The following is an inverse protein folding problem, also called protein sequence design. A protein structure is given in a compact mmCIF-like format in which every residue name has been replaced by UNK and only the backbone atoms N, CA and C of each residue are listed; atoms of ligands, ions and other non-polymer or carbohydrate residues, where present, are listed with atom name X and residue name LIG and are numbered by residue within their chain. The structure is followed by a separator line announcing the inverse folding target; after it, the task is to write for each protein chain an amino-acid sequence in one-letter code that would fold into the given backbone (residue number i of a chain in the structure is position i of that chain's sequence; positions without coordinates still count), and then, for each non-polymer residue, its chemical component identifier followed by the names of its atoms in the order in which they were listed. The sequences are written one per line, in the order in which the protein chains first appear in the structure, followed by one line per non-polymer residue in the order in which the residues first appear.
data_IF_506141255102
#
_entry.id   IF_506141255102
#
_cell.length_a   1.000
_cell.length_b   1.000
_cell.length_c   1.000
_cell.angle_alpha   90.00
_cell.angle_beta   90.00
_cell.angle_gamma   90.00
#
_symmetry.space_group_name_H-M   'P 1'
#
loop_
_entity.id
_entity.type
_entity.pdbx_description
1 polymer ?
#
# COMPACT_ATOMS: atom_id res chain seq x y z
N UNK A 1 -3.17 5.65 -15.89
CA UNK A 1 -3.18 5.72 -17.21
C UNK A 1 -2.32 6.78 -18.01
N UNK A 2 -1.58 5.93 -19.19
CA UNK A 2 -1.03 7.21 -19.73
C UNK A 2 -1.76 7.50 -21.03
N UNK A 3 -2.32 8.85 -20.95
CA UNK A 3 -3.41 9.40 -22.68
C UNK A 3 -3.73 8.73 -23.36
N UNK A 4 -4.81 9.31 -23.77
CA UNK A 4 -6.18 9.24 -24.34
C UNK A 4 -6.02 7.45 -25.16
N UNK A 5 -5.00 6.74 -25.62
CA UNK A 5 -4.51 5.65 -26.20
C UNK A 5 -5.15 4.46 -24.94
N UNK A 6 -4.40 4.57 -23.66
CA UNK A 6 -4.98 3.97 -22.77
C UNK A 6 -6.21 3.81 -21.98
N UNK A 7 -6.83 5.18 -22.30
CA UNK A 7 -8.43 5.77 -21.95
C UNK A 7 -9.58 4.81 -22.79
N UNK A 8 -9.10 4.69 -24.15
CA UNK A 8 -9.51 3.81 -25.16
C UNK A 8 -9.07 2.65 -24.72
N UNK A 9 -8.32 1.61 -23.89
CA UNK A 9 -7.82 0.18 -23.93
C UNK A 9 -8.86 -0.19 -22.97
N UNK A 10 -8.61 0.64 -21.61
CA UNK A 10 -9.43 0.67 -20.38
C UNK A 10 -10.97 0.77 -20.96
N UNK A 11 -11.05 1.63 -21.88
CA UNK A 11 -12.92 1.59 -22.22
C UNK A 11 -13.00 0.15 -22.51
N UNK A 12 -12.66 -0.05 -23.55
CA UNK A 12 -12.87 -1.83 -24.28
C UNK A 12 -12.73 -3.08 -22.97
N UNK A 13 -12.03 -3.27 -22.00
CA UNK A 13 -11.95 -4.18 -20.86
C UNK A 13 -13.33 -3.56 -20.22
N UNK A 14 -13.77 -2.26 -19.85
CA UNK A 14 -15.07 -2.17 -19.22
C UNK A 14 -16.03 -2.62 -19.59
N UNK A 15 -16.27 -2.24 -21.26
CA UNK A 15 -17.57 -2.08 -22.21
C UNK A 15 -17.76 -3.57 -21.91
N UNK A 16 -16.78 -4.58 -21.88
CA UNK A 16 -16.68 -6.08 -22.47
C UNK A 16 -17.52 -6.98 -21.01
N UNK A 17 -16.62 -5.81 -19.73
CA UNK A 17 -17.16 -6.40 -18.40
C UNK A 17 -18.42 -6.45 -17.88
N UNK A 18 -19.04 -4.36 -18.43
CA UNK A 18 -20.39 -4.56 -18.50
C UNK A 18 -21.67 -5.32 -19.19
N UNK A 19 -20.94 -6.17 -20.21
CA UNK A 19 -21.97 -7.17 -20.55
C UNK A 19 -22.19 -8.35 -20.21
N UNK A 20 -21.45 -8.42 -18.88
CA UNK A 20 -21.74 -9.82 -17.89
C UNK A 20 -22.28 -8.99 -16.66
N UNK A 21 -21.63 -7.91 -16.14
CA UNK A 21 -22.28 -7.96 -15.08
C UNK A 21 -22.53 -5.88 -14.75
N UNK A 22 -23.15 -5.82 -13.83
CA UNK A 22 -23.26 -4.56 -13.31
C UNK A 22 -21.82 -3.71 -13.23
N UNK A 23 -21.46 -2.73 -13.50
CA UNK A 23 -19.99 -2.26 -13.10
C UNK A 23 -19.63 -1.06 -13.06
N UNK A 24 -18.81 -0.73 -11.81
CA UNK A 24 -18.68 0.38 -11.61
C UNK A 24 -16.93 0.50 -11.32
N UNK A 25 -16.46 1.86 -11.95
CA UNK A 25 -15.02 1.87 -12.71
C UNK A 25 -14.60 2.93 -11.42
N UNK A 26 -13.82 2.70 -11.08
CA UNK A 26 -12.84 3.68 -10.29
C UNK A 26 -11.73 3.74 -10.67
N UNK A 27 -11.15 5.43 -11.05
CA UNK A 27 -10.38 5.58 -11.65
C UNK A 27 -9.12 6.60 -11.23
N UNK A 28 -7.76 6.50 -11.29
CA UNK A 28 -6.40 7.35 -10.65
C UNK A 28 -6.35 7.94 -12.14
N UNK A 29 -5.64 9.26 -11.80
CA UNK A 29 -4.91 10.33 -12.83
C UNK A 29 -3.93 9.65 -13.67
N UNK A 30 -4.24 10.45 -15.07
CA UNK A 30 -3.22 9.97 -15.77
C UNK A 30 -1.79 10.25 -15.42
N UNK A 31 -0.99 8.71 -15.69
CA UNK A 31 0.34 8.82 -15.07
C UNK A 31 0.84 10.35 -15.68
N UNK A 32 1.89 10.73 -14.27
CA UNK A 32 2.31 11.84 -14.50
C UNK A 32 1.90 13.47 -13.95
N UNK A 33 0.26 13.21 -13.99
CA UNK A 33 -0.97 14.11 -13.52
C UNK A 33 -0.73 15.05 -12.24
N UNK A 34 -0.54 13.61 -11.58
CA UNK A 34 -0.82 13.93 -9.90
C UNK A 34 0.58 14.64 -9.58
N UNK A 35 2.05 14.61 -9.95
CA UNK A 35 3.19 15.01 -9.69
C UNK A 35 2.66 16.48 -10.68
N UNK A 36 2.54 16.66 -11.34
CA UNK A 36 2.03 18.07 -12.61
C UNK A 36 1.55 18.84 -11.65
N UNK A 37 0.73 18.60 -11.59
CA UNK A 37 -0.46 19.23 -10.33
C UNK A 37 0.18 19.39 -9.07
N UNK A 38 1.05 18.60 -8.29
CA UNK A 38 1.89 18.92 -7.16
C UNK A 38 2.72 19.99 -7.29
N UNK A 39 3.26 20.14 -8.80
CA UNK A 39 4.43 21.02 -9.01
C UNK A 39 3.83 22.86 -9.11
N UNK A 40 2.28 22.61 -9.76
CA UNK A 40 1.66 23.49 -9.77
C UNK A 40 1.55 23.99 -8.43
N UNK A 41 1.27 23.28 -7.50
CA UNK A 41 0.77 23.58 -6.28
C UNK A 41 2.23 24.79 -5.55
N UNK A 42 3.39 23.71 -5.99
CA UNK A 42 4.40 24.33 -4.95
C UNK A 42 5.21 25.64 -5.65
N UNK A 43 4.39 25.78 -7.01
CA UNK A 43 5.17 27.27 -7.83
C UNK A 43 3.72 27.99 -7.43
N UNK A 44 2.94 28.12 -7.17
CA UNK A 44 1.64 28.81 -7.04
C UNK A 44 2.15 29.40 -5.70
N UNK A 45 2.67 28.61 -4.14
CA UNK A 45 2.57 29.25 -3.10
C UNK A 45 3.38 28.29 -2.43
N UNK A 46 4.87 28.74 -1.84
CA UNK A 46 5.87 27.98 -1.27
C UNK A 46 5.07 26.96 0.40
N UNK A 47 4.28 28.05 0.72
CA UNK A 47 3.20 27.62 1.57
C UNK A 47 1.88 27.42 1.64
N UNK A 48 1.13 26.46 1.48
CA UNK A 48 -0.38 26.68 1.13
C UNK A 48 -0.82 25.87 1.87
N UNK A 49 -2.45 26.51 2.10
CA UNK A 49 -3.30 25.74 2.78
C UNK A 49 -3.57 24.54 2.14
N UNK A 50 -3.73 23.01 3.06
CA UNK A 50 -3.77 21.76 2.33
C UNK A 50 -5.34 21.50 1.69
N UNK A 51 -5.90 22.40 2.21
CA UNK A 51 -7.76 22.33 1.42
C UNK A 51 -7.12 22.67 0.16
N UNK A 52 -7.10 24.01 -0.26
CA UNK A 52 -6.66 24.49 -1.44
C UNK A 52 -6.23 23.18 -2.21
N UNK A 53 -5.03 22.72 -1.72
CA UNK A 53 -4.03 21.88 -2.43
C UNK A 53 -4.77 20.13 -2.56
N UNK A 54 -5.63 20.19 -1.92
CA UNK A 54 -6.39 18.64 -2.12
C UNK A 54 -7.65 19.10 -3.30
N UNK A 55 -8.15 20.47 -3.42
CA UNK A 55 -9.03 20.51 -4.63
C UNK A 55 -7.70 20.77 -5.97
N UNK A 56 -6.94 21.30 -5.71
CA UNK A 56 -6.25 21.10 -7.22
C UNK A 56 -5.34 19.88 -7.79
N UNK A 57 -5.00 18.74 -6.66
CA UNK A 57 -4.64 17.43 -6.72
C UNK A 57 -5.90 16.56 -7.22
N UNK A 58 -6.80 16.53 -6.66
CA UNK A 58 -8.30 15.77 -6.61
C UNK A 58 -8.68 16.16 -8.16
N UNK A 59 -8.26 16.86 -9.11
CA UNK A 59 -8.70 17.33 -10.60
C UNK A 59 -8.33 16.31 -11.50
N UNK A 60 -7.04 15.84 -10.85
CA UNK A 60 -6.53 14.72 -11.97
C UNK A 60 -7.18 13.55 -12.24
N UNK A 61 -7.76 13.17 -11.44
CA UNK A 61 -9.14 12.01 -11.38
C UNK A 61 -10.00 12.15 -12.09
N UNK A 62 -10.82 13.17 -11.71
CA UNK A 62 -12.10 13.79 -12.14
C UNK A 62 -11.93 14.01 -13.95
N UNK A 63 -10.88 14.74 -14.52
CA UNK A 63 -10.28 14.71 -15.46
C UNK A 63 -10.16 13.51 -16.46
N UNK A 64 -9.53 11.85 -16.00
CA UNK A 64 -9.77 10.55 -15.90
C UNK A 64 -10.82 10.18 -15.88
N UNK A 65 -11.83 10.66 -15.39
CA UNK A 65 -12.90 9.57 -15.16
C UNK A 65 -14.02 10.59 -16.15
N UNK A 66 -13.90 11.71 -16.29
CA UNK A 66 -14.76 12.20 -17.55
C UNK A 66 -14.05 11.63 -19.08
N UNK A 67 -13.43 11.96 -19.30
CA UNK A 67 -12.23 10.94 -20.83
C UNK A 67 -12.80 10.01 -20.58
N UNK A 68 -12.70 8.45 -19.99
CA UNK A 68 -13.14 7.71 -19.68
C UNK A 68 -14.54 7.52 -20.26
N UNK A 69 -15.73 8.10 -18.73
CA UNK A 69 -16.93 7.90 -19.58
C UNK A 69 -17.61 8.52 -21.18
N UNK A 70 -16.70 10.00 -21.58
CA UNK A 70 -17.15 10.12 -23.13
C UNK A 70 -16.72 8.93 -23.94
N UNK A 71 -15.49 8.39 -23.55
CA UNK A 71 -15.12 7.52 -24.62
C UNK A 71 -16.01 5.92 -24.37
N UNK A 72 -16.48 5.49 -23.18
CA UNK A 72 -17.37 4.55 -23.27
C UNK A 72 -18.83 4.77 -24.03
N UNK A 73 -19.34 6.34 -23.96
CA UNK A 73 -20.07 6.80 -24.56
C UNK A 73 -20.03 6.53 -26.20
N UNK A 74 -18.95 6.87 -26.72
CA UNK A 74 -18.62 7.10 -27.71
C UNK A 74 -18.43 5.70 -28.73
N UNK A 75 -19.00 4.56 -27.51
CA UNK A 75 -18.60 3.42 -28.05
C UNK A 75 -19.73 2.68 -27.76
N UNK A 76 -21.08 3.32 -27.78
CA UNK A 76 -22.06 3.01 -27.46
C UNK A 76 -22.97 2.63 -26.30
N UNK A 77 -21.71 2.44 -25.13
CA UNK A 77 -22.20 2.14 -23.86
C UNK A 77 -23.07 3.33 -22.77
N UNK A 78 -24.10 3.02 -22.32
CA UNK A 78 -24.33 3.85 -21.53
C UNK A 78 -23.53 4.27 -20.24
N UNK A 79 -23.06 4.72 -20.09
CA UNK A 79 -22.00 5.42 -19.50
C UNK A 79 -22.16 7.07 -18.68
N UNK A 80 -21.65 6.96 -17.28
CA UNK A 80 -21.66 8.29 -16.28
C UNK A 80 -21.11 8.79 -15.82
N UNK A 81 -19.97 9.57 -15.37
CA UNK A 81 -19.00 10.13 -14.34
C UNK A 81 -20.09 10.30 -13.18
N UNK A 82 -19.60 9.97 -11.44
CA UNK A 82 -19.88 10.22 -10.38
C UNK A 82 -18.59 10.82 -9.67
N UNK A 83 -19.02 12.22 -9.21
CA UNK A 83 -17.59 12.51 -8.85
C UNK A 83 -17.45 12.15 -6.94
N UNK A 84 -16.00 11.70 -6.76
CA UNK A 84 -16.11 11.05 -6.21
C UNK A 84 -16.38 11.80 -4.39
N UNK A 85 -16.07 13.72 -4.56
CA UNK A 85 -16.46 13.84 -3.17
C UNK A 85 -17.98 13.72 -3.26
N UNK A 86 -19.21 13.45 -3.97
CA UNK A 86 -19.99 13.22 -3.95
C UNK A 86 -21.00 12.06 -3.35
N UNK A 87 -20.12 11.28 -3.36
CA UNK A 87 -19.85 9.49 -2.78
C UNK A 87 -19.64 9.61 -1.52
N UNK A 88 -18.42 9.52 -1.43
CA UNK A 88 -17.32 9.58 0.17
C UNK A 88 -17.72 10.21 0.94
N UNK A 89 -17.61 10.29 1.80
CA UNK A 89 -17.67 11.48 3.05
C UNK A 89 -16.64 10.91 3.67
N UNK A 90 -15.44 11.59 3.98
CA UNK A 90 -13.83 12.08 4.35
C UNK A 90 -13.83 12.49 5.42
N UNK A 91 -13.01 11.94 6.24
CA UNK A 91 -13.05 12.80 7.48
C UNK A 91 -11.01 12.98 7.86
N UNK A 92 -10.52 13.75 8.53
CA UNK A 92 -9.16 13.84 9.43
C UNK A 92 -8.65 15.15 8.77
N UNK A 93 -7.01 14.43 8.05
CA UNK A 93 -6.23 15.34 7.82
C UNK A 93 -6.57 15.59 6.44
N UNK A 94 -6.57 16.87 5.85
CA UNK A 94 -6.14 17.01 4.32
C UNK A 94 -5.14 16.50 3.53
N UNK A 95 -4.96 15.77 2.61
CA UNK A 95 -3.81 14.84 1.80
C UNK A 95 -3.59 13.48 2.70
N UNK A 96 -4.38 12.87 3.63
CA UNK A 96 -4.68 11.74 4.17
C UNK A 96 -5.59 11.31 4.88
N UNK A 97 -7.09 11.86 4.13
CA UNK A 97 -8.29 11.60 4.80
C UNK A 97 -8.64 10.33 4.91
N UNK A 98 -9.71 9.80 5.88
CA UNK A 98 -10.52 8.51 5.68
C UNK A 98 -11.76 8.34 5.04
N UNK A 99 -11.91 7.22 4.44
CA UNK A 99 -13.28 6.97 4.42
C UNK A 99 -13.99 6.92 5.37
N UNK A 100 -15.04 7.72 6.11
CA UNK A 100 -16.49 7.34 6.62
C UNK A 100 -17.31 6.71 6.14
N UNK A 101 -17.87 7.14 5.10
CA UNK A 101 -19.37 6.77 4.62
C UNK A 101 -19.51 6.81 3.22
N UNK A 102 -20.25 5.97 2.68
CA UNK A 102 -20.77 5.64 1.17
C UNK A 102 -22.42 6.29 1.29
N UNK A 103 -22.03 7.20 0.17
CA UNK A 103 -23.56 7.47 -0.07
C UNK A 103 -23.75 6.59 -1.41
N UNK A 104 -24.50 5.54 -1.54
CA UNK A 104 -24.27 4.60 -2.62
C UNK A 104 -25.33 4.53 -3.44
N UNK A 105 -26.86 5.48 -3.00
CA UNK A 105 -28.48 5.39 -3.21
C UNK A 105 -27.82 6.25 -4.67
N UNK A 106 -27.61 7.09 -5.07
CA UNK A 106 -27.61 7.55 -6.89
C UNK A 106 -26.51 6.26 -7.54
N UNK A 107 -25.38 5.74 -7.39
CA UNK A 107 -24.88 4.40 -8.11
C UNK A 107 -25.89 2.91 -7.98
N UNK A 108 -26.69 3.04 -7.35
CA UNK A 108 -27.60 2.15 -6.87
C UNK A 108 -28.35 1.90 -7.62
N UNK A 109 -29.14 3.14 -8.16
CA UNK A 109 -30.26 3.48 -9.32
C UNK A 109 -29.53 3.20 -10.74
N UNK A 110 -28.59 4.00 -10.95
CA UNK A 110 -27.76 4.11 -12.07
C UNK A 110 -27.21 2.67 -12.82
N UNK A 111 -26.62 1.82 -11.63
CA UNK A 111 -26.17 0.19 -11.90
C UNK A 111 -27.27 -0.37 -12.68
N UNK A 112 -28.34 -0.49 -11.45
CA UNK A 112 -29.90 -0.72 -11.88
C UNK A 112 -30.06 -0.53 -13.15
N UNK A 113 -29.98 0.38 -13.45
CA UNK A 113 -30.45 1.08 -15.00
C UNK A 113 -29.44 0.68 -16.47
N UNK A 114 -28.48 -0.27 -16.07
CA UNK A 114 -27.44 -0.93 -16.90
C UNK A 114 -26.54 0.24 -17.15
N UNK A 115 -26.09 1.21 -16.24
CA UNK A 115 -25.25 2.78 -17.13
C UNK A 115 -24.14 2.13 -15.88
N UNK A 116 -22.83 2.41 -16.92
CA UNK A 116 -21.58 1.88 -16.44
C UNK A 116 -21.70 3.17 -15.69
N UNK A 117 -21.13 3.30 -13.90
CA UNK A 117 -20.57 3.82 -13.07
C UNK A 117 -19.09 4.45 -13.27
N UNK A 118 -18.68 5.57 -13.63
CA UNK A 118 -17.51 5.97 -14.00
C UNK A 118 -16.80 7.12 -12.64
N UNK A 119 -15.99 6.54 -11.29
CA UNK A 119 -15.76 7.33 -10.37
C UNK A 119 -14.35 7.87 -10.28
N UNK A 120 -14.01 9.09 -10.35
CA UNK A 120 -12.84 9.81 -9.73
C UNK A 120 -12.44 9.10 -8.43
N UNK A 121 -11.05 8.09 -8.29
CA UNK A 121 -10.56 8.34 -6.60
C UNK A 121 -10.06 8.79 -6.39
N UNK A 122 -8.98 8.51 -5.09
CA UNK A 122 -8.36 9.53 -4.42
C UNK A 122 -9.12 10.59 -3.53
N UNK A 123 -10.09 10.79 -3.72
CA UNK A 123 -10.81 12.17 -3.33
C UNK A 123 -12.31 11.76 -2.93
N UNK A 124 -12.75 12.43 -1.38
CA UNK A 124 -14.31 12.52 -0.56
C UNK A 124 -14.20 13.88 -0.39
N UNK A 125 -15.89 14.08 0.36
CA UNK A 125 -16.15 15.14 0.91
C UNK A 125 -16.04 14.80 2.43
N UNK A 126 -15.50 16.23 3.52
CA UNK A 126 -15.49 16.54 4.69
C UNK A 126 -16.74 17.00 5.11
N UNK A 127 -17.04 16.73 6.04
CA UNK A 127 -18.78 17.21 6.88
C UNK A 127 -19.12 19.01 6.35
N UNK A 128 -18.15 19.51 5.63
CA UNK A 128 -18.01 20.81 5.66
C UNK A 128 -18.00 21.17 4.06
N UNK A 129 -18.04 19.91 3.09
CA UNK A 129 -18.53 20.05 2.13
C UNK A 129 -17.05 20.29 1.70
N UNK A 130 -16.01 20.56 1.99
CA UNK A 130 -14.23 20.52 0.98
C UNK A 130 -14.24 19.16 0.76
N UNK A 131 -13.42 19.34 -0.40
CA UNK A 131 -12.61 18.03 -1.00
C UNK A 131 -11.51 17.82 -0.15
N UNK A 132 -11.07 16.58 0.12
CA UNK A 132 -10.33 15.96 0.78
C UNK A 132 -9.42 15.12 0.08
N UNK A 133 -8.12 14.98 0.04
CA UNK A 133 -7.52 13.74 -0.72
C UNK A 133 -7.07 12.18 0.00
N UNK A 134 -6.90 11.36 -0.21
CA UNK A 134 -7.18 10.08 0.63
C UNK A 134 -5.51 9.93 1.05
N UNK A 135 -4.41 9.92 -0.04
CA UNK A 135 -3.30 10.34 0.24
C UNK A 135 -2.99 9.05 -0.51
N UNK A 136 -1.74 8.43 -0.37
CA UNK A 136 -1.38 7.43 -1.13
C UNK A 136 -1.72 6.32 -1.59
N UNK A 137 -1.95 5.28 -2.16
CA UNK A 137 -2.86 4.46 -2.44
C UNK A 137 -4.89 4.96 -2.26
N UNK A 138 -5.08 6.15 -2.20
CA UNK A 138 -6.41 6.75 -2.24
C UNK A 138 -7.24 5.96 -3.13
N UNK A 139 -7.04 6.13 -4.01
CA UNK A 139 -7.61 5.23 -5.46
C UNK A 139 -7.87 3.89 -5.12
N UNK A 140 -7.18 3.14 -5.14
CA UNK A 140 -7.24 1.76 -4.55
C UNK A 140 -8.41 1.63 -3.22
N UNK A 141 -7.99 2.55 -2.38
CA UNK A 141 -9.11 2.61 -0.78
C UNK A 141 -10.23 3.31 -1.23
N UNK A 142 -10.43 4.17 -2.36
CA UNK A 142 -11.82 4.26 -2.89
C UNK A 142 -12.40 3.39 -3.63
N UNK A 143 -11.47 2.52 -4.70
CA UNK A 143 -12.53 1.48 -5.46
C UNK A 143 -12.93 0.22 -4.25
N UNK A 144 -11.98 -0.13 -3.35
CA UNK A 144 -13.22 -0.93 -1.56
C UNK A 144 -13.93 0.04 -1.23
N UNK A 145 -13.30 0.79 -0.83
CA UNK A 145 -14.88 1.57 -0.22
C UNK A 145 -15.91 1.28 -1.05
N UNK A 146 -16.00 1.68 -2.20
CA UNK A 146 -17.49 2.04 -3.05
C UNK A 146 -17.91 0.23 -3.10
N UNK A 147 -16.52 -0.67 -3.61
CA UNK A 147 -16.89 -1.66 -3.77
C UNK A 147 -18.37 -2.31 -2.61
N UNK A 148 -17.42 -2.54 -1.24
CA UNK A 148 -18.08 -2.34 0.01
C UNK A 148 -19.55 -1.76 0.49
N UNK A 149 -19.70 -0.52 -0.24
CA UNK A 149 -20.37 0.37 0.14
C UNK A 149 -21.87 0.00 -0.73
N UNK A 150 -21.42 -0.64 -1.99
CA UNK A 150 -22.52 -1.31 -2.97
C UNK A 150 -23.08 -2.69 -2.80
N UNK A 151 -21.95 -3.19 -1.72
CA UNK A 151 -22.65 -5.06 -1.63
C UNK A 151 -22.04 -5.61 -2.76
N UNK A 152 -20.81 -5.37 -3.53
CA UNK A 152 -20.18 -5.64 -4.62
C UNK A 152 -19.71 -6.82 -4.72
N UNK A 153 -19.67 -7.80 -5.45
CA UNK A 153 -19.70 -9.53 -5.21
C UNK A 153 -17.64 -9.29 -5.05
N UNK A 154 -16.96 -8.66 -6.07
CA UNK A 154 -15.83 -8.48 -5.64
C UNK A 154 -15.30 -7.28 -6.33
N UNK A 155 -13.93 -6.86 -5.65
CA UNK A 155 -13.34 -5.79 -6.43
C UNK A 155 -11.89 -6.12 -7.20
N UNK A 156 -12.03 -5.40 -8.44
CA UNK A 156 -10.77 -5.82 -9.82
C UNK A 156 -9.90 -4.77 -9.31
N UNK A 157 -8.20 -4.86 -9.05
CA UNK A 157 -7.55 -3.75 -8.60
C UNK A 157 -6.52 -3.97 -10.11
N UNK A 158 -6.40 -3.29 -11.12
CA UNK A 158 -6.07 -2.79 -12.30
C UNK A 158 -4.41 -2.03 -12.00
N UNK A 159 -3.69 -3.32 -12.12
CA UNK A 159 -2.06 -2.64 -12.18
C UNK A 159 -1.14 -2.67 -13.51
N UNK A 160 0.05 -2.67 -13.15
CA UNK A 160 0.96 -2.56 -14.09
C UNK A 160 1.66 -4.14 -14.13
N UNK A 161 1.25 -5.13 -13.43
CA UNK A 161 1.82 -6.19 -13.10
C UNK A 161 0.81 -7.41 -13.01
N UNK A 162 0.63 -9.06 -13.19
CA UNK A 162 0.07 -9.82 -14.01
C UNK A 162 -0.74 -9.86 -12.09
N UNK A 163 -0.76 -9.82 -11.33
CA UNK A 163 -1.03 -9.88 -9.65
C UNK A 163 -0.01 -9.66 -8.84
N UNK A 164 -0.11 -10.79 -7.54
CA UNK A 164 0.79 -10.62 -6.43
C UNK A 164 2.42 -11.77 -6.88
N UNK A 165 3.27 -11.57 -6.69
CA UNK A 165 4.32 -12.77 -6.99
C UNK A 165 5.01 -13.17 -5.74
N UNK A 166 5.54 -14.08 -5.86
CA UNK A 166 6.55 -14.77 -4.48
C UNK A 166 7.58 -13.99 -4.06
N UNK A 167 7.89 -12.87 -4.90
CA UNK A 167 9.33 -12.04 -4.80
C UNK A 167 9.22 -10.87 -5.80
N UNK A 168 9.70 -9.94 -6.15
CA UNK A 168 9.42 -8.57 -7.01
C UNK A 168 10.68 -9.49 -8.17
N UNK A 169 9.41 -10.22 -9.62
CA UNK A 169 10.73 -10.36 -10.31
C UNK A 169 11.93 -9.74 -11.00
N UNK A 170 12.19 -8.52 -11.01
CA UNK A 170 13.07 -7.78 -11.25
C UNK A 170 14.49 -8.15 -10.26
N UNK A 171 14.09 -8.88 -9.31
CA UNK A 171 15.14 -9.44 -8.59
C UNK A 171 15.29 -10.80 -8.71
N UNK A 172 14.36 -11.30 -8.85
CA UNK A 172 14.59 -12.86 -9.17
C UNK A 172 13.54 -13.81 -10.08
N UNK A 173 14.08 -13.21 -10.95
CA UNK A 173 13.22 -13.69 -12.60
C UNK A 173 12.24 -15.24 -12.64
N UNK A 174 12.85 -15.78 -11.48
CA UNK A 174 12.08 -17.35 -11.14
C UNK A 174 10.60 -17.06 -10.35
N UNK A 175 10.58 -16.19 -9.83
CA UNK A 175 9.18 -15.35 -8.70
C UNK A 175 7.76 -15.82 -9.73
N UNK A 176 6.98 -17.12 -9.51
CA UNK A 176 6.10 -17.62 -9.57
C UNK A 176 5.12 -16.15 -9.51
N UNK A 177 3.95 -16.11 -9.65
CA UNK A 177 2.71 -15.73 -9.56
C UNK A 177 1.86 -16.64 -8.16
N UNK A 178 1.59 -15.95 -7.67
CA UNK A 178 0.21 -16.08 -6.75
C UNK A 178 -1.08 -16.06 -7.26
N UNK A 179 -1.60 -17.68 -7.72
CA UNK A 179 -3.22 -17.44 -7.33
C UNK A 179 -4.08 -16.93 -6.83
N UNK A 180 -3.81 -17.00 -5.08
CA UNK A 180 -4.82 -16.72 -4.20
C UNK A 180 -3.66 -16.62 -2.89
N UNK A 181 -3.64 -15.31 -2.23
CA UNK A 181 -3.39 -15.36 -1.47
C UNK A 181 -4.50 -14.67 -0.22
N UNK A 182 -4.18 -15.23 1.05
CA UNK A 182 -4.77 -14.48 1.98
C UNK A 182 -4.78 -13.06 2.35
N UNK A 183 -5.63 -12.54 2.84
CA UNK A 183 -5.34 -10.98 2.65
C UNK A 183 -4.54 -10.14 3.80
N UNK A 184 -4.89 -11.52 5.14
CA UNK A 184 -3.78 -10.53 6.01
C UNK A 184 -2.15 -11.01 5.69
N UNK A 185 -1.91 -12.20 4.91
CA UNK A 185 -0.66 -12.16 4.27
C UNK A 185 0.08 -11.12 3.17
N UNK A 186 -1.22 -10.74 2.74
CA UNK A 186 -1.32 -9.34 1.41
C UNK A 186 -0.82 -8.69 1.99
N UNK A 187 -1.37 -7.91 3.34
CA UNK A 187 -1.58 -6.71 4.06
C UNK A 187 -0.05 -6.81 4.78
N UNK A 188 0.49 -8.27 5.26
CA UNK A 188 2.07 -7.82 5.54
C UNK A 188 2.90 -7.98 4.09
N UNK A 189 2.94 -8.34 3.35
CA UNK A 189 3.46 -8.37 1.90
C UNK A 189 3.64 -6.29 1.25
N UNK A 190 2.49 -6.16 1.52
CA UNK A 190 2.22 -4.88 1.15
C UNK A 190 2.92 -3.28 2.33
N UNK A 191 2.90 -3.85 4.09
CA UNK A 191 3.39 -3.46 4.78
C UNK A 191 4.92 -3.75 5.07
N UNK A 192 5.68 -4.79 4.00
CA UNK A 192 6.72 -5.11 4.08
C UNK A 192 7.40 -4.47 2.38
N UNK A 193 6.89 -3.80 1.45
CA UNK A 193 7.55 -3.46 0.49
C UNK A 193 7.10 -3.82 -0.57
N UNK A 194 6.45 -4.93 -0.82
CA UNK A 194 5.65 -5.31 -1.81
C UNK A 194 4.38 -4.25 -2.74
N UNK A 195 4.30 -4.06 -3.57
CA UNK A 195 4.40 -2.24 -3.92
C UNK A 195 2.87 -2.76 -4.74
N UNK A 196 2.28 -3.63 -4.64
CA UNK A 196 1.03 -3.97 -5.76
C UNK A 196 -0.28 -3.43 -5.01
N UNK A 197 -0.15 -3.76 -3.89
CA UNK A 197 -1.77 -2.98 -3.31
C UNK A 197 -0.77 -2.40 -1.88
N UNK A 198 -1.75 -1.44 -1.69
CA UNK A 198 -1.58 -0.39 -0.40
C UNK A 198 -2.37 -1.02 0.49
N UNK A 199 -1.50 -1.03 1.68
CA UNK A 199 -1.89 -1.40 3.22
C UNK A 199 -3.38 -1.09 3.44
N UNK A 200 -3.50 0.31 3.20
CA UNK A 200 -5.19 0.59 3.56
C UNK A 200 -5.96 0.26 2.86
N UNK A 201 -5.67 0.08 1.35
CA UNK A 201 -6.81 -0.53 0.74
C UNK A 201 -6.76 -2.21 1.13
N UNK A 202 -6.03 -3.05 1.15
CA UNK A 202 -5.53 -4.47 2.23
C UNK A 202 -6.50 -4.18 3.43
N UNK A 203 -6.42 -3.26 4.20
CA UNK A 203 -6.59 -3.17 5.61
C UNK A 203 -8.14 -3.18 5.83
N UNK A 204 -8.75 -1.71 4.31
CA UNK A 204 -10.50 -2.10 4.60
C UNK A 204 -10.68 -2.86 3.59
N UNK A 205 -10.20 -3.37 2.87
CA UNK A 205 -11.18 -5.06 2.62
C UNK A 205 -11.20 -6.67 2.89
N UNK A 206 -10.22 -6.34 4.44
CA UNK A 206 -10.51 -7.01 5.52
C UNK A 206 -11.51 -6.75 6.12
N UNK A 207 -11.74 -5.70 7.01
CA UNK A 207 -12.97 -4.84 7.73
C UNK A 207 -14.32 -4.85 6.53
N UNK A 208 -13.71 -5.05 5.84
CA UNK A 208 -15.26 -5.25 4.45
C UNK A 208 -16.04 -6.45 4.35
N UNK A 209 -14.83 -7.16 4.83
CA UNK A 209 -14.78 -8.67 3.91
C UNK A 209 -15.12 -8.80 2.53
N UNK A 210 -14.85 -7.48 1.80
CA UNK A 210 -14.57 -7.71 0.54
C UNK A 210 -13.35 -8.46 -0.67
N UNK A 211 -13.56 -9.66 -1.19
CA UNK A 211 -12.68 -10.01 -2.19
C UNK A 211 -12.13 -9.26 -2.83
N UNK A 212 -10.75 -9.14 -3.09
CA UNK A 212 -10.17 -8.45 -3.70
C UNK A 212 -9.53 -9.23 -5.16
N UNK A 213 -9.20 -8.86 -6.34
CA UNK A 213 -8.38 -9.92 -7.64
C UNK A 213 -7.31 -8.65 -7.98
N UNK A 214 -6.51 -8.35 -8.10
CA UNK A 214 -5.29 -8.04 -8.35
C UNK A 214 -5.05 -8.18 -9.82
N UNK A 215 -5.14 -7.77 -11.25
CA UNK A 215 -5.01 -7.94 -12.42
C UNK A 215 -4.47 -7.21 -13.14
N UNK A 216 -3.79 -7.55 -14.27
CA UNK A 216 -3.13 -6.85 -15.23
C UNK A 216 -4.08 -5.69 -15.72
N UNK A 217 -3.63 -4.71 -16.08
CA UNK A 217 -3.75 -3.32 -17.13
C UNK A 217 -3.86 -3.98 -18.44
N UNK A 218 -3.15 -4.72 -18.74
CA UNK A 218 -1.87 -5.14 -20.42
C UNK A 218 -2.45 -6.51 -21.02
N UNK A 219 -2.55 -7.30 -19.95
CA UNK A 219 -2.28 -8.65 -20.39
C UNK A 219 -3.90 -9.19 -19.86
N UNK A 220 -4.71 -10.05 -20.53
CA UNK A 220 -5.43 -10.53 -20.14
C UNK A 220 -5.41 -12.16 -19.46
N UNK A 221 -4.80 -12.52 -18.45
CA UNK A 221 -4.34 -13.56 -17.64
C UNK A 221 -4.80 -13.46 -16.48
N UNK A 222 -5.42 -14.76 -16.00
CA UNK A 222 -5.75 -14.56 -14.36
C UNK A 222 -5.10 -13.90 -13.30
N UNK A 223 -5.24 -12.90 -12.40
CA UNK A 223 -4.93 -12.12 -11.97
C UNK A 223 -4.22 -13.08 -10.55
N UNK A 224 -4.85 -12.65 -8.81
CA UNK A 224 -4.45 -13.06 -7.72
C UNK A 224 -5.44 -12.91 -7.18
N UNK A 225 -6.42 -13.77 -6.74
CA UNK A 225 -7.44 -13.84 -5.82
C UNK A 225 -6.90 -13.73 -4.52
N UNK A 226 -7.13 -12.46 -3.74
CA UNK A 226 -6.97 -11.89 -1.92
C UNK A 226 -8.17 -12.61 -1.51
N UNK A 227 -8.27 -13.18 -0.29
CA UNK A 227 -9.75 -14.20 0.14
C UNK A 227 -9.77 -12.90 1.56
N UNK A 228 -10.91 -12.82 2.47
CA UNK A 228 -10.58 -12.33 3.62
C UNK A 228 -11.23 -13.41 4.27
N UNK A 229 -11.42 -14.64 4.50
CA UNK A 229 -11.92 -15.49 5.33
C UNK A 229 -11.16 -17.10 4.78
N UNK A 230 -10.63 -17.47 5.94
CA UNK A 230 -9.85 -19.08 5.55
C UNK A 230 -10.44 -19.80 6.13
N UNK A 231 -11.65 -20.02 5.37
CA UNK A 231 -12.40 -22.09 5.65
C UNK A 231 -11.50 -22.94 4.56
N UNK A 232 -11.26 -22.56 3.51
CA UNK A 232 -10.99 -23.59 3.01
C UNK A 232 -9.35 -23.71 2.36
N UNK A 233 -8.48 -23.09 2.67
CA UNK A 233 -7.31 -23.13 2.37
C UNK A 233 -6.12 -23.56 3.41
N UNK A 234 -6.47 -24.80 4.51
CA UNK A 234 -5.38 -24.73 5.33
C UNK A 234 -4.33 -25.87 5.36
N UNK A 235 -4.36 -26.16 4.24
CA UNK A 235 -2.76 -26.57 3.48
C UNK A 235 -2.14 -26.40 2.36
N UNK A 236 -2.46 -24.78 2.33
CA UNK A 236 -0.81 -24.60 1.91
C UNK A 236 0.23 -23.53 2.14
N UNK A 237 0.99 -24.24 1.32
CA UNK A 237 2.85 -23.49 1.31
C UNK A 237 3.05 -22.61 2.66
N UNK A 238 3.66 -22.61 3.52
CA UNK A 238 3.85 -22.02 5.04
C UNK A 238 4.60 -20.65 4.10
N UNK A 239 5.08 -20.08 2.98
CA UNK A 239 5.37 -19.37 2.78
C UNK A 239 4.43 -18.53 1.29
N UNK A 240 4.43 -17.50 1.56
CA UNK A 240 3.23 -16.85 -0.01
C UNK A 240 4.66 -16.26 -0.23
N UNK A 241 5.29 -15.33 0.12
CA UNK A 241 6.44 -14.33 -0.69
C UNK A 241 7.71 -14.08 0.44
N UNK A 242 8.34 -13.16 -0.12
CA UNK A 242 9.28 -12.08 0.02
C UNK A 242 9.47 -10.94 -0.36
N UNK A 243 9.18 -9.93 0.34
CA UNK A 243 9.37 -8.64 0.35
C UNK A 243 10.66 -7.68 0.69
N UNK A 244 10.80 -7.23 -0.45
CA UNK A 244 12.02 -6.19 0.13
C UNK A 244 11.64 -4.90 0.75
N UNK A 245 12.05 -3.62 1.37
CA UNK A 245 11.99 -2.46 1.25
C UNK A 245 13.16 -1.63 1.35
N UNK A 246 13.48 -1.21 0.88
CA UNK A 246 14.83 0.03 0.53
C UNK A 246 14.68 1.01 0.77
N UNK A 247 13.28 1.72 1.57
CA UNK A 247 12.81 2.71 2.07
C UNK A 247 13.18 3.29 3.21
N UNK A 248 13.77 2.20 4.35
CA UNK A 248 14.08 2.19 5.52
C UNK A 248 15.26 2.97 6.06
N UNK A 249 15.68 3.56 6.81
CA UNK A 249 16.54 3.87 7.57
C UNK A 249 16.81 3.27 9.17
N UNK A 250 18.04 2.91 9.30
CA UNK A 250 18.08 2.46 11.01
C UNK A 250 18.51 3.73 11.72
N UNK A 251 18.15 4.07 12.83
CA UNK A 251 18.11 4.97 14.11
C UNK A 251 18.66 4.21 15.63
N UNK A 252 19.65 4.36 15.99
CA UNK A 252 20.33 3.99 17.42
C UNK A 252 20.18 4.76 18.22
N UNK A 253 19.85 4.94 19.03
CA UNK A 253 20.07 6.10 20.13
C UNK A 253 20.74 5.27 21.39
N UNK A 254 21.70 5.78 21.30
CA UNK A 254 22.75 5.52 23.08
C UNK A 254 22.25 5.98 24.14
N UNK A 255 21.39 5.54 25.13
CA UNK A 255 20.99 5.68 25.83
C UNK A 255 20.76 4.51 27.37
N UNK A 256 21.10 4.84 28.51
CA UNK A 256 21.20 3.86 29.62
C UNK A 256 19.52 3.71 29.82
N UNK A 257 19.13 2.47 30.37
CA UNK A 257 18.01 1.97 30.80
C UNK A 257 17.43 2.52 31.59
N UNK A 258 16.40 3.36 31.26
CA UNK A 258 15.27 4.21 32.12
C UNK A 258 13.98 3.96 31.78
N UNK A 259 13.00 4.15 32.85
CA UNK A 259 11.62 3.63 32.47
C UNK A 259 11.12 4.65 31.57
N UNK A 260 9.83 4.36 30.70
CA UNK A 260 9.74 5.44 29.82
C UNK A 260 10.76 5.64 28.50
N UNK A 261 11.31 5.74 28.42
CA UNK A 261 12.26 6.12 27.16
C UNK A 261 12.07 5.43 25.97
N UNK A 262 11.14 4.41 25.90
CA UNK A 262 11.01 4.18 24.18
C UNK A 262 9.48 4.84 23.90
N UNK A 263 8.52 5.39 25.27
CA UNK A 263 7.68 6.10 25.03
C UNK A 263 7.96 7.43 24.57
N UNK A 264 8.64 7.75 25.04
CA UNK A 264 9.23 9.22 25.23
C UNK A 264 9.95 9.76 23.69
N UNK A 265 10.29 8.33 23.37
CA UNK A 265 11.26 8.36 21.73
C UNK A 265 9.81 8.13 20.69
N UNK A 266 9.22 7.15 21.15
CA UNK A 266 7.95 7.32 19.73
C UNK A 266 6.94 8.03 19.98
N UNK A 267 6.97 9.09 21.15
CA UNK A 267 5.99 10.24 20.97
C UNK A 267 6.35 11.41 20.63
N UNK A 268 7.79 11.48 20.86
CA UNK A 268 8.15 12.67 20.03
C UNK A 268 8.02 12.27 18.67
N UNK A 269 8.78 11.21 18.04
CA UNK A 269 8.13 10.80 16.70
C UNK A 269 6.90 10.94 16.53
N UNK A 270 5.62 10.04 16.91
CA UNK A 270 4.18 10.61 16.72
C UNK A 270 3.75 12.19 16.32
N UNK A 271 4.68 12.96 17.23
CA UNK A 271 3.80 14.38 17.51
C UNK A 271 4.25 14.64 15.97
N UNK A 272 5.45 14.62 14.84
CA UNK A 272 5.61 14.90 14.05
C UNK A 272 5.15 14.25 12.64
N UNK A 273 3.97 12.81 12.80
CA UNK A 273 3.73 12.46 12.30
C UNK A 273 4.65 11.39 11.40
N UNK A 274 5.31 10.84 11.96
CA UNK A 274 6.45 9.65 11.61
C UNK A 274 6.47 8.66 11.98
N UNK A 275 6.03 7.56 10.80
CA UNK A 275 5.97 5.95 11.75
C UNK A 275 7.15 5.18 11.71
N UNK A 276 7.10 4.40 12.52
CA UNK A 276 8.42 3.82 12.94
C UNK A 276 8.08 2.56 13.04
N UNK A 277 8.71 1.57 12.41
CA UNK A 277 9.01 -0.09 12.33
C UNK A 277 10.58 -0.62 12.89
N UNK A 278 10.56 -1.72 13.44
CA UNK A 278 11.12 -2.63 13.31
C UNK A 278 12.22 -2.30 15.08
N UNK A 279 11.04 -1.89 15.99
CA UNK A 279 11.30 -1.26 17.19
C UNK A 279 12.19 -2.61 18.47
N UNK A 280 13.57 -2.25 18.60
CA UNK A 280 14.14 -3.35 19.51
C UNK A 280 14.65 -1.71 20.84
N UNK A 281 15.05 -2.73 22.08
CA UNK A 281 14.97 -2.03 23.29
C UNK A 281 16.43 -2.91 23.75
N UNK A 282 17.32 -2.60 23.98
CA UNK A 282 18.31 -3.49 24.65
C UNK A 282 18.67 -2.47 25.98
N UNK A 283 20.35 -3.11 27.05
CA UNK A 283 20.19 -1.98 28.11
C UNK A 283 20.85 -0.58 28.23
N UNK A 284 21.31 -0.39 27.02
CA UNK A 284 22.43 0.74 26.57
C UNK A 284 21.62 1.45 25.49
N UNK A 285 20.87 0.57 24.32
CA UNK A 285 20.31 1.41 23.37
C UNK A 285 18.82 1.01 22.71
N UNK A 286 18.52 2.10 22.44
CA UNK A 286 17.27 1.82 21.21
C UNK A 286 16.94 2.02 20.25
N UNK A 287 17.03 0.93 19.20
CA UNK A 287 16.67 1.09 18.00
C UNK A 287 15.67 1.10 17.28
N UNK A 288 15.57 1.17 16.42
CA UNK A 288 14.21 1.50 15.49
C UNK A 288 14.24 2.15 13.62
N UNK A 289 13.53 1.80 13.22
CA UNK A 289 13.36 1.88 11.42
C UNK A 289 12.56 2.78 11.28
N UNK A 290 12.92 4.15 10.70
CA UNK A 290 11.94 5.20 10.20
C UNK A 290 12.32 5.12 8.59
N UNK A 291 11.01 5.91 7.74
CA UNK A 291 11.14 6.08 6.51
C UNK A 291 12.28 6.49 6.10
N UNK A 292 13.02 6.38 5.29
CA UNK A 292 15.10 7.36 4.89
C UNK A 292 14.53 8.48 4.65
N UNK A 293 13.40 9.34 3.76
CA UNK A 293 12.97 10.51 3.36
C UNK A 293 12.71 11.04 4.82
N UNK A 294 12.38 10.52 5.91
CA UNK A 294 11.90 11.35 6.96
C UNK A 294 13.25 10.89 8.06
N UNK A 295 14.05 10.70 7.89
CA UNK A 295 15.74 10.88 8.66
C UNK A 295 15.93 11.69 9.30
N UNK A 296 16.05 12.74 8.87
CA UNK A 296 16.44 13.81 9.00
C UNK A 296 15.88 14.67 10.06
N UNK A 297 14.40 14.68 9.80
CA UNK A 297 12.99 14.86 11.05
C UNK A 297 13.01 13.92 11.79
N UNK A 298 13.34 12.61 11.77
CA UNK A 298 13.08 12.24 13.21
C UNK A 298 14.71 12.21 13.96
N UNK A 299 15.76 12.35 13.10
CA UNK A 299 16.68 13.11 13.99
C UNK A 299 16.67 14.23 15.11
N UNK A 300 16.19 14.99 14.25
CA UNK A 300 16.14 16.35 15.40
C UNK A 300 14.32 16.17 15.76
N UNK A 301 14.06 15.57 15.42
CA UNK A 301 12.83 15.51 16.96
C UNK A 301 13.12 14.58 18.02
N UNK A 302 13.84 13.28 17.91
CA UNK A 302 14.83 12.74 18.80
C UNK A 302 15.50 13.64 19.68
N UNK A 303 16.51 14.24 19.12
CA UNK A 303 17.51 15.33 19.63
C UNK A 303 16.85 16.73 20.48
N UNK A 304 15.45 16.85 20.28
CA UNK A 304 14.51 17.56 20.99
C UNK A 304 14.36 16.94 22.19
N UNK A 305 13.48 16.08 22.47
CA UNK A 305 13.03 15.15 23.14
C UNK A 305 14.59 14.70 23.88
N UNK A 306 15.75 15.01 23.85
CA UNK A 306 16.76 14.39 24.40
C UNK A 306 16.73 14.12 25.84
N UNK A 307 16.23 15.18 26.88
CA UNK A 307 16.06 14.92 28.44
C UNK A 307 15.28 14.33 28.84
N UNK A 308 14.03 13.96 27.61
CA UNK A 308 13.01 12.90 28.45
C UNK A 308 13.55 11.42 27.81
N UNK A 309 13.93 11.43 26.63
CA UNK A 309 15.13 10.18 26.20
C UNK A 309 15.80 9.68 27.22
N UNK A 310 16.75 10.40 27.60
CA UNK A 310 17.49 10.40 28.42
C UNK A 310 18.81 9.76 27.31
N UNK A 311 19.23 10.07 26.13
CA UNK A 311 19.93 9.54 25.35
C UNK A 311 21.77 10.48 25.04
N UNK A 312 22.38 9.72 25.19
CA UNK A 312 23.59 10.27 24.95
C UNK A 312 24.17 10.65 23.52
N UNK A 313 23.66 10.21 22.55
CA UNK A 313 23.93 10.09 21.13
C UNK A 313 23.10 9.56 20.63
N UNK A 314 22.98 10.18 19.02
CA UNK A 314 22.36 9.13 17.87
C UNK A 314 23.03 9.21 16.82
N UNK A 315 22.83 7.80 16.38
CA UNK A 315 23.82 6.81 15.47
C UNK A 315 22.31 6.77 14.29
N UNK A 316 22.75 6.56 12.81
CA UNK A 316 21.86 6.60 12.07
C UNK A 316 22.88 5.67 10.63
N UNK A 317 21.64 5.21 10.18
CA UNK A 317 22.06 4.47 8.62
C UNK A 317 21.25 4.31 7.79
N UNK A 318 21.43 4.91 6.91
CA UNK A 318 20.39 5.00 5.62
C UNK A 318 20.66 3.66 4.50
N UNK A 319 22.19 3.30 4.43
CA UNK A 319 22.28 2.38 3.78
C UNK A 319 21.71 0.92 4.22
N UNK A 320 20.95 0.60 4.61
CA UNK A 320 20.60 -0.58 5.25
C UNK A 320 18.85 -0.66 4.54
N UNK A 321 18.24 -2.07 4.01
CA UNK A 321 16.83 -2.11 3.63
C UNK A 321 16.57 -3.40 4.89
N UNK A 322 15.05 -3.57 4.93
CA UNK A 322 14.05 -4.55 5.21
C UNK A 322 13.88 -5.69 3.96
N UNK A 323 14.59 -6.81 4.69
CA UNK A 323 13.80 -8.07 3.81
C UNK A 323 12.61 -8.79 4.76
N UNK A 324 11.41 -9.07 4.37
CA UNK A 324 10.41 -10.13 5.67
C UNK A 324 9.74 -10.81 4.20
N UNK A 325 10.27 -12.09 5.08
CA UNK A 325 9.86 -13.70 4.53
C UNK A 325 8.33 -13.56 5.12
N UNK A 326 6.85 -13.58 4.47
CA UNK A 326 5.59 -13.59 4.81
C UNK A 326 4.87 -14.81 4.17
N UNK A 327 4.15 -15.65 5.52
CA UNK A 327 3.79 -16.66 5.53
C UNK A 327 2.82 -16.99 6.30
N UNK A 328 2.27 -18.06 7.24
CA UNK A 328 1.34 -18.47 8.09
C UNK A 328 2.44 -19.50 8.97
N UNK A 329 2.52 -19.07 10.20
CA UNK A 329 2.29 -20.24 11.04
C UNK A 329 4.08 -19.71 11.02
N UNK A 330 4.88 -18.93 10.67
CA UNK A 330 6.31 -18.67 10.80
C UNK A 330 6.95 -18.86 12.03
N UNK A 331 6.23 -18.07 13.01
CA UNK A 331 6.98 -18.47 14.51
C UNK A 331 6.89 -19.57 15.20
N UNK A 332 4.76 -20.46 14.97
CA UNK A 332 4.82 -21.44 15.43
C UNK A 332 5.69 -22.38 14.95
N UNK A 333 6.46 -22.57 13.94
CA UNK A 333 7.52 -23.44 13.17
C UNK A 333 9.01 -23.04 13.40
N UNK A 334 9.42 -23.45 14.16
CA UNK A 334 11.05 -23.20 14.48
C UNK A 334 11.86 -23.30 13.64
N UNK A 335 11.51 -24.51 12.71
CA UNK A 335 12.43 -24.95 11.58
C UNK A 335 12.09 -24.02 10.63
N UNK A 336 11.19 -23.33 10.14
CA UNK A 336 10.73 -22.13 9.34
C UNK A 336 11.59 -20.75 9.30
N UNK A 337 11.19 -20.55 11.06
CA UNK A 337 12.09 -19.21 11.64
C UNK A 337 13.32 -19.28 11.47
N UNK A 338 14.08 -20.43 11.91
CA UNK A 338 15.44 -21.05 12.05
C UNK A 338 15.86 -20.96 10.66
N UNK A 339 15.47 -21.27 9.76
CA UNK A 339 15.86 -21.61 7.89
C UNK A 339 15.86 -19.67 7.73
N UNK A 340 15.14 -18.82 7.75
CA UNK A 340 15.18 -17.78 7.32
C UNK A 340 16.40 -17.07 7.59
N UNK A 341 16.68 -17.40 9.14
CA UNK A 341 18.31 -16.53 9.34
C UNK A 341 19.44 -17.33 8.77
N UNK A 342 19.39 -18.63 8.77
CA UNK A 342 20.48 -19.63 8.46
C UNK A 342 21.10 -19.32 7.09
N UNK A 343 20.07 -19.15 6.04
CA UNK A 343 19.90 -19.35 4.45
C UNK A 343 20.89 -18.03 4.37
N UNK A 344 20.54 -16.19 5.27
CA UNK A 344 21.10 -15.57 4.98
C UNK A 344 22.73 -15.39 5.64
N UNK A 345 22.81 -16.09 7.22
CA UNK A 345 24.45 -16.60 7.34
C UNK A 345 25.12 -17.35 6.14
N UNK A 346 24.81 -18.25 5.74
CA UNK A 346 25.52 -19.14 4.67
C UNK A 346 25.79 -18.06 3.34
N UNK A 347 25.55 -17.32 3.20
CA UNK A 347 25.85 -15.98 2.60
C UNK A 347 26.28 -14.99 3.24
N UNK A 348 27.00 -14.70 4.10
CA UNK A 348 27.53 -13.97 4.72
C UNK A 348 26.68 -12.71 5.14
N UNK A 349 25.55 -12.68 4.31
CA UNK A 349 24.56 -11.23 4.65
C UNK A 349 24.99 -10.52 6.58
N UNK A 350 25.08 -9.72 6.65
CA UNK A 350 25.57 -9.08 7.92
C UNK A 350 23.74 -9.04 8.80
N UNK A 351 22.96 -9.65 10.20
CA UNK A 351 21.78 -9.06 9.87
C UNK A 351 22.32 -7.85 11.46
N UNK A 352 21.23 -6.60 10.99
CA UNK A 352 21.34 -5.60 11.52
C UNK A 352 20.30 -5.64 12.79
N UNK A 353 19.22 -5.91 12.50
CA UNK A 353 17.87 -5.86 13.60
C UNK A 353 17.03 -7.37 12.98
N UNK A 354 16.11 -8.14 13.90
CA UNK A 354 15.08 -9.40 13.17
C UNK A 354 14.08 -8.45 13.82
N UNK A 355 13.10 -8.96 13.29
CA UNK A 355 11.63 -9.28 13.97
C UNK A 355 10.92 -10.35 13.94
N UNK A 356 9.89 -11.40 14.68
CA UNK A 356 9.30 -12.51 14.53
C UNK A 356 8.11 -12.09 14.62
N UNK A 357 6.98 -12.87 13.98
CA UNK A 357 5.78 -12.71 14.43
C UNK A 357 5.34 -14.05 14.10
N UNK A 358 4.03 -14.44 13.71
CA UNK A 358 3.30 -15.33 13.19
C UNK A 358 2.96 -15.36 12.03
N UNK A 359 2.89 -14.74 11.35
CA UNK A 359 2.74 -14.26 9.81
C UNK A 359 4.25 -13.42 8.95
N UNK A 360 5.00 -13.10 10.00
CA UNK A 360 6.24 -12.82 9.17
C UNK A 360 7.60 -13.04 10.13
N UNK A 361 8.77 -12.90 9.28
CA UNK A 361 10.30 -12.82 10.00
C UNK A 361 10.67 -12.13 9.13
N UNK A 362 11.31 -11.05 9.43
CA UNK A 362 12.05 -9.66 9.12
C UNK A 362 13.73 -9.63 9.51
N UNK A 363 14.42 -9.00 8.44
CA UNK A 363 15.82 -8.45 8.65
C UNK A 363 15.97 -7.85 8.18
N UNK A 364 16.83 -6.97 9.16
CA UNK A 364 17.60 -5.40 8.74
C UNK A 364 18.85 -5.87 7.88
N UNK A 365 19.26 -5.38 6.65
CA UNK A 365 20.49 -5.96 5.99
C UNK A 365 20.69 -4.46 5.22
N UNK A 366 22.28 -4.68 5.15
CA UNK A 366 23.02 -3.28 4.21
C UNK A 366 22.34 -4.10 3.04
N UNK A 367 22.00 -2.94 2.40
CA UNK A 367 21.43 -2.40 1.43
C UNK A 367 21.52 -3.12 -0.18
N UNK A 368 23.11 -3.08 -0.12
CA UNK A 368 23.73 -3.66 -1.41
C UNK A 368 23.81 -5.01 -1.49
N UNK A 369 23.48 -5.89 -0.35
CA UNK A 369 23.44 -7.20 0.35
C UNK A 369 21.92 -7.93 -0.35
N UNK A 370 20.51 -6.67 -0.34
CA UNK A 370 19.73 -7.53 -0.61
C UNK A 370 19.09 -8.48 -1.16
N UNK A 371 19.44 -8.09 -2.74
CA UNK A 371 19.43 -8.95 -3.81
C UNK A 371 19.99 -10.45 -3.58
N UNK A 372 20.79 -10.64 -2.95
CA UNK A 372 21.23 -11.82 -2.75
C UNK A 372 20.86 -12.47 -1.88
N UNK A 373 20.29 -11.70 -0.77
CA UNK A 373 19.61 -12.59 0.20
C UNK A 373 18.44 -12.96 -0.03
N UNK A 374 17.51 -12.44 -1.11
CA UNK A 374 15.95 -12.53 -1.57
C UNK A 374 15.96 -13.57 -2.31
N UNK A 375 17.09 -13.57 -3.04
CA UNK A 375 17.42 -14.89 -4.33
C UNK A 375 17.58 -15.74 -3.52
N UNK A 376 18.47 -16.37 -2.64
CA UNK A 376 18.68 -17.46 -1.67
C UNK A 376 17.77 -17.56 -0.60
N UNK A 377 17.01 -16.60 -0.12
CA UNK A 377 15.69 -16.96 0.76
C UNK A 377 14.54 -17.79 -0.72
N UNK A 378 14.05 -16.92 -2.00
CA UNK A 378 13.84 -17.59 -2.79
C UNK A 378 13.92 -18.85 -2.75
N UNK A 379 15.00 -19.70 -3.03
CA UNK A 379 15.47 -20.09 -3.64
C UNK A 379 15.36 -21.71 -2.53
N UNK A 380 15.66 -20.90 -1.32
CA UNK A 380 15.70 -22.11 -0.37
C UNK A 380 14.30 -22.73 0.18
N UNK A 381 13.07 -21.03 0.15
CA UNK A 381 11.90 -22.21 0.28
C UNK A 381 10.81 -22.61 -0.92
N UNK A 382 12.01 -22.93 -1.92
CA UNK A 382 10.98 -23.34 -3.42
C UNK A 382 9.89 -22.54 -3.98
N UNK A 383 10.14 -21.42 -3.92
CA UNK A 383 9.15 -20.27 -4.42
C UNK A 383 9.15 -20.01 -6.21
N UNK A 384 9.88 -20.48 -6.68
CA UNK A 384 9.90 -20.07 -8.06
C UNK A 384 9.62 -21.75 -8.83
N UNK A 385 8.68 -21.48 -10.19
CA UNK A 385 8.39 -22.28 -11.12
C UNK A 385 9.47 -23.03 -11.63
#
# INVERSE_FOLDING_TARGET
MAGIERIRHVARLVARQAEESQTCVVVSAMAGETDRLVQFCKEAAAHHDPREYDVVVASGEQVTAGLLAMTLQNMDADARSFMGWQLLEASGVHGNARVEKIESGALDGALLAGTIAVIPGFQGATEDGRIATLGRGGSDTSAVAIAAGLGADRCDIYTDVAGVYTTDPRIEPRAAKVDLIGAEEMLELAGAGAKVLQVRSVGLAIRENMPLTVRSAFEDVPGTTIVTTWEDHMERTAISGIAADRGEALVRLIAQDKPGRLAAALSALANEGLAVDMVSQGSDSLHFTVPRTALDRAIAALDKARDAIGHSAIQSDDAVAKISVVGVGIRSNPALAAKVYDVRADRQVPLLAATLSELKASALVPDEQVDVAVRALHAAFELGE
#
